data_IF_647996240284
#
_entry.id   IF_647996240284
#
_cell.length_a   1.000
_cell.length_b   1.000
_cell.length_c   1.000
_cell.angle_alpha   90.00
_cell.angle_beta   90.00
_cell.angle_gamma   90.00
#
_symmetry.space_group_name_H-M   'P 1'
#
loop_
_entity.id
_entity.type
_entity.pdbx_description
1 polymer ?
#
# COMPACT_ATOMS: atom_id res chain seq x y z
N UNK A 1 19.52 9.21 10.10
CA UNK A 1 17.57 9.63 10.83
C UNK A 1 16.53 8.65 10.18
N UNK A 2 15.77 8.20 10.57
CA UNK A 2 14.45 7.47 10.20
C UNK A 2 13.49 8.55 9.70
N UNK A 3 13.36 8.27 8.45
CA UNK A 3 11.97 8.67 8.15
C UNK A 3 11.09 7.84 7.64
N UNK A 4 10.79 6.82 7.60
CA UNK A 4 9.90 5.90 7.81
C UNK A 4 8.76 6.04 8.25
N UNK A 5 8.54 6.83 9.80
CA UNK A 5 7.54 7.75 10.29
C UNK A 5 7.13 8.26 9.97
N UNK A 6 7.44 9.57 8.84
CA UNK A 6 6.83 10.92 8.10
C UNK A 6 6.34 10.02 6.79
N UNK A 7 7.41 9.46 5.93
CA UNK A 7 6.61 8.89 4.87
C UNK A 7 5.08 7.80 4.59
N UNK A 8 5.07 7.10 5.89
CA UNK A 8 4.07 6.32 6.21
C UNK A 8 2.74 7.35 6.97
N UNK A 9 3.08 7.85 7.67
CA UNK A 9 2.13 9.16 8.23
C UNK A 9 1.72 9.70 6.49
N UNK A 10 2.33 9.86 5.42
CA UNK A 10 1.59 10.24 4.07
C UNK A 10 1.15 9.49 3.57
N UNK A 11 1.23 8.46 3.61
CA UNK A 11 0.43 7.20 3.36
C UNK A 11 -0.65 6.77 3.87
N UNK A 12 -0.70 6.94 5.63
CA UNK A 12 -2.07 7.12 6.24
C UNK A 12 -3.13 8.17 5.96
N UNK A 13 -2.74 9.74 5.55
CA UNK A 13 -3.43 10.48 5.03
C UNK A 13 -4.30 10.10 3.81
N UNK A 14 -3.32 9.05 2.93
CA UNK A 14 -3.72 9.07 1.40
C UNK A 14 -5.37 7.81 2.00
N UNK A 15 -5.05 7.11 2.81
CA UNK A 15 -5.66 6.01 3.54
C UNK A 15 -6.69 6.67 3.89
N UNK A 16 -6.75 7.34 4.89
CA UNK A 16 -7.95 8.75 5.53
C UNK A 16 -8.44 9.43 4.29
N UNK A 17 -8.14 9.61 3.45
CA UNK A 17 -8.66 10.61 2.03
C UNK A 17 -10.06 9.07 1.74
N UNK A 18 -9.12 8.24 1.16
CA UNK A 18 -9.86 7.38 0.58
C UNK A 18 -11.52 6.34 1.18
N UNK A 19 -10.89 6.86 2.49
CA UNK A 19 -11.88 6.77 3.57
C UNK A 19 -13.32 7.29 3.55
N UNK A 20 -12.80 8.59 3.91
CA UNK A 20 -13.90 9.97 3.34
C UNK A 20 -14.44 9.80 2.21
N UNK A 21 -14.25 8.89 1.14
CA UNK A 21 -14.40 8.79 -0.26
C UNK A 21 -15.38 7.66 -0.21
N UNK A 22 -15.50 7.12 1.36
CA UNK A 22 -16.24 5.83 1.25
C UNK A 22 -15.79 4.46 0.87
N UNK A 23 -14.03 4.59 0.50
CA UNK A 23 -13.43 3.40 0.00
C UNK A 23 -12.73 2.70 0.97
N UNK A 24 -12.38 1.66 0.47
CA UNK A 24 -10.70 1.04 1.58
C UNK A 24 -10.22 2.25 2.11
N UNK A 25 -9.56 1.97 3.69
CA UNK A 25 -8.63 3.16 4.08
C UNK A 25 -7.54 2.45 3.55
N UNK A 26 -6.82 2.17 2.79
CA UNK A 26 -5.71 2.04 2.30
C UNK A 26 -4.77 2.82 1.37
N UNK A 27 -3.49 3.27 1.32
CA UNK A 27 -3.10 4.32 0.98
C UNK A 27 -1.52 4.19 1.06
N UNK A 28 -0.93 4.42 -0.01
CA UNK A 28 0.71 4.13 -0.30
C UNK A 28 0.86 5.53 -0.74
N UNK A 29 2.78 5.84 -0.57
CA UNK A 29 3.36 6.68 -1.30
C UNK A 29 4.64 5.76 -1.52
N UNK A 30 5.23 6.61 -2.69
CA UNK A 30 6.53 6.17 -3.42
C UNK A 30 7.25 7.17 -3.54
N UNK A 31 8.74 6.69 -2.65
CA UNK A 31 9.92 7.87 -2.76
C UNK A 31 11.06 7.44 -2.92
N UNK A 32 11.22 8.56 -3.92
CA UNK A 32 12.84 8.15 -4.76
C UNK A 32 13.71 9.54 -4.50
N UNK A 33 15.12 8.82 -3.82
CA UNK A 33 15.91 9.73 -3.51
C UNK A 33 15.69 10.87 -2.48
N UNK A 34 14.52 10.23 -1.76
CA UNK A 34 14.46 11.18 -0.47
C UNK A 34 13.16 12.02 -0.55
N UNK A 35 12.39 11.77 -1.48
CA UNK A 35 10.97 12.49 -2.13
C UNK A 35 10.03 11.62 -2.35
N UNK A 36 8.82 11.86 -2.25
CA UNK A 36 7.48 11.39 -2.39
C UNK A 36 7.61 12.08 -4.07
N UNK A 37 7.38 10.99 -5.22
CA UNK A 37 7.18 11.11 -6.34
C UNK A 37 5.82 10.91 -6.88
N UNK A 38 5.19 10.05 -6.03
CA UNK A 38 3.34 9.51 -6.35
C UNK A 38 2.75 9.23 -4.79
N UNK A 39 1.90 9.49 -5.20
CA UNK A 39 0.98 8.72 -3.63
C UNK A 39 -0.71 8.23 -4.26
N UNK A 40 -1.12 7.94 -3.48
CA UNK A 40 -2.33 6.95 -4.06
C UNK A 40 -3.12 6.47 -2.61
N UNK A 41 -4.25 5.85 -2.99
CA UNK A 41 -5.34 5.69 -2.20
C UNK A 41 -6.24 4.28 -3.11
N UNK A 42 -6.35 3.34 -2.39
CA UNK A 42 -7.24 2.22 -3.35
C UNK A 42 -9.22 2.94 -3.60
N UNK A 43 -9.22 2.50 -5.05
CA UNK A 43 -10.27 3.12 -5.77
C UNK A 43 -10.99 2.46 -6.15
N UNK A 44 -10.75 0.65 -5.74
CA UNK A 44 -12.17 -0.69 -6.08
C UNK A 44 -13.26 -0.07 -5.78
N UNK A 45 -13.56 0.82 -4.77
CA UNK A 45 -15.26 1.63 -4.23
C UNK A 45 -15.30 2.72 -4.93
N UNK A 46 -14.84 3.65 -4.94
CA UNK A 46 -15.26 5.08 -5.64
C UNK A 46 -14.98 4.72 -7.61
N UNK A 47 -14.61 3.82 -8.10
CA UNK A 47 -14.21 4.01 -9.19
C UNK A 47 -15.04 2.43 -9.95
N UNK A 48 -15.49 1.74 -9.04
CA UNK A 48 -15.93 0.43 -9.65
C UNK A 48 -14.65 -0.21 -10.13
N UNK A 49 -13.48 0.03 -9.67
CA UNK A 49 -11.91 -0.34 -10.08
C UNK A 49 -11.36 -1.61 -9.79
N UNK A 50 -11.49 -3.00 -9.84
CA UNK A 50 -10.58 -4.14 -9.44
C UNK A 50 -9.68 -4.19 -8.94
N UNK A 51 -8.74 -3.30 -9.66
CA UNK A 51 -7.27 -3.62 -9.90
C UNK A 51 -6.47 -1.75 -9.19
N UNK A 52 -6.79 -0.80 -8.97
CA UNK A 52 -6.37 -0.09 -8.69
C UNK A 52 -6.46 0.03 -7.27
N UNK A 53 -5.71 -0.84 -6.76
CA UNK A 53 -5.20 -0.98 -5.42
C UNK A 53 -4.18 0.25 -4.91
N UNK A 54 -4.36 1.08 -3.50
CA UNK A 54 -3.45 2.33 -3.52
C UNK A 54 -2.40 2.39 -4.05
N UNK A 55 -1.57 0.86 -4.40
CA UNK A 55 0.06 0.91 -4.44
C UNK A 55 -0.50 1.01 -6.23
N UNK A 56 -1.11 0.68 -7.01
CA UNK A 56 -1.48 0.86 -8.46
C UNK A 56 -1.33 2.44 -8.61
N UNK A 57 -2.65 2.80 -7.91
CA UNK A 57 -2.92 4.42 -7.96
C UNK A 57 -1.18 4.64 -7.60
N UNK A 58 -0.83 4.82 -7.00
CA UNK A 58 0.32 5.70 -6.13
C UNK A 58 1.23 5.56 -7.73
N UNK A 59 1.84 4.13 -7.83
CA UNK A 59 2.74 3.92 -9.10
C UNK A 59 2.44 4.65 -10.48
N UNK A 60 1.12 5.19 -10.52
CA UNK A 60 0.34 5.49 -11.58
C UNK A 60 0.52 6.80 -11.81
N UNK A 61 0.43 7.34 -10.74
CA UNK A 61 0.29 8.94 -10.34
C UNK A 61 1.84 9.06 -10.47
N UNK A 62 2.75 8.39 -9.99
CA UNK A 62 4.42 8.85 -10.21
C UNK A 62 4.74 8.98 -11.54
N UNK A 63 4.01 8.03 -12.23
CA UNK A 63 4.18 7.90 -14.04
C UNK A 63 5.51 7.22 -14.05
N UNK A 64 6.31 7.79 -14.74
CA UNK A 64 8.05 7.09 -15.41
C UNK A 64 8.64 7.69 -14.91
N UNK A 65 8.93 6.92 -13.51
CA UNK A 65 10.25 7.41 -12.78
C UNK A 65 11.38 7.17 -13.19
N UNK A 66 11.26 6.27 -14.34
CA UNK A 66 12.70 5.72 -15.01
C UNK A 66 13.17 4.38 -13.67
N UNK A 67 14.29 4.71 -13.15
CA UNK A 67 14.85 3.78 -12.48
C UNK A 67 13.82 3.48 -11.24
N UNK A 68 14.16 2.49 -10.69
CA UNK A 68 13.29 2.27 -9.22
C UNK A 68 13.94 1.71 -8.41
N UNK A 69 15.57 1.41 -8.52
CA UNK A 69 16.70 0.95 -8.24
C UNK A 69 16.76 1.54 -6.36
N UNK A 70 16.57 2.91 -6.71
CA UNK A 70 16.27 4.00 -5.13
C UNK A 70 14.76 4.44 -4.89
N UNK A 71 13.87 3.13 -5.07
CA UNK A 71 12.73 3.81 -4.45
C UNK A 71 12.56 3.19 -3.73
N UNK A 72 11.57 3.65 -2.48
CA UNK A 72 10.82 2.60 -1.36
C UNK A 72 9.08 3.35 -1.62
N UNK A 73 9.19 2.27 -1.77
CA UNK A 73 7.27 1.88 -1.43
C UNK A 73 6.57 2.04 -0.12
N UNK A 74 5.74 2.82 0.37
CA UNK A 74 5.21 2.93 1.58
C UNK A 74 3.80 2.37 1.38
N UNK A 75 2.99 1.72 2.27
CA UNK A 75 2.04 1.12 2.23
C UNK A 75 1.32 1.09 3.35
N UNK A 76 0.40 1.33 3.53
CA UNK A 76 -0.36 1.14 5.22
C UNK A 76 -0.60 0.09 5.02
N UNK A 77 -1.34 -0.81 4.24
CA UNK A 77 -1.18 -2.15 4.21
C UNK A 77 -0.12 -3.05 3.97
N UNK A 78 0.23 -4.71 4.04
CA UNK A 78 1.29 -5.00 3.52
C UNK A 78 0.93 -5.04 2.14
N UNK A 79 1.52 -5.01 0.56
CA UNK A 79 1.26 -5.41 0.02
C UNK A 79 0.79 -6.94 -0.82
N UNK A 80 -0.41 -6.73 -1.48
CA UNK A 80 -1.32 -8.19 -2.08
C UNK A 80 -0.15 -8.67 -2.99
N UNK A 81 -0.60 -10.19 -3.64
CA UNK A 81 0.14 -10.77 -4.80
C UNK A 81 -0.03 -9.64 -6.23
N UNK A 82 -1.04 -8.51 -6.60
CA UNK A 82 -0.98 -8.06 -7.35
C UNK A 82 0.27 -7.14 -7.30
N UNK A 83 0.35 -5.98 -5.66
CA UNK A 83 1.40 -5.10 -5.91
C UNK A 83 2.47 -5.27 -5.54
N UNK A 84 2.68 -6.95 -4.73
CA UNK A 84 3.89 -7.43 -4.90
C UNK A 84 4.94 -7.85 -6.29
N UNK A 85 3.60 -8.25 -6.74
CA UNK A 85 3.90 -8.61 -7.84
C UNK A 85 4.66 -7.03 -9.25
N UNK A 86 4.14 -6.01 -9.04
CA UNK A 86 4.39 -4.89 -9.25
C UNK A 86 6.00 -4.25 -8.87
N UNK A 87 6.26 -4.58 -7.41
CA UNK A 87 7.28 -4.65 -6.37
C UNK A 87 8.12 -4.94 -7.17
N UNK A 88 8.31 -6.26 -7.44
CA UNK A 88 9.12 -7.08 -8.23
C UNK A 88 9.40 -7.05 -9.38
N UNK A 89 8.61 -6.83 -10.45
CA UNK A 89 8.57 -6.40 -11.80
C UNK A 89 9.32 -4.94 -12.10
N UNK A 90 8.75 -4.16 -11.22
CA UNK A 90 9.58 -2.89 -11.70
C UNK A 90 11.14 -2.49 -11.14
N UNK A 91 11.48 -3.69 -10.65
CA UNK A 91 12.74 -3.54 -9.23
C UNK A 91 12.84 -2.71 -8.17
N UNK A 92 11.62 -2.45 -7.31
CA UNK A 92 11.99 -1.76 -5.98
C UNK A 92 12.34 -2.58 -5.29
N UNK A 93 13.69 -2.26 -5.11
CA UNK A 93 14.09 -3.07 -3.92
C UNK A 93 13.86 -2.81 -2.48
N UNK A 94 12.62 -1.93 -2.04
CA UNK A 94 12.56 -1.67 -0.19
C UNK A 94 11.02 -1.24 -0.26
N UNK A 95 10.41 -2.44 0.12
CA UNK A 95 8.91 -1.92 1.12
C UNK A 95 8.61 -1.70 2.43
N UNK A 96 7.98 -0.63 2.94
CA UNK A 96 7.67 -0.66 4.76
C UNK A 96 6.03 -0.47 4.15
N UNK A 97 5.96 -1.83 5.36
CA UNK A 97 4.16 -1.72 5.51
C UNK A 97 3.91 -1.36 6.82
N UNK A 98 2.67 -0.43 6.96
CA UNK A 98 2.20 0.17 7.91
C UNK A 98 1.72 -1.60 8.75
N UNK A 99 1.11 -2.22 8.52
CA UNK A 99 0.91 -3.52 9.12
C UNK A 99 0.51 -5.03 8.20
N UNK A 100 0.84 -5.74 8.95
CA UNK A 100 -0.18 -7.26 8.22
C UNK A 100 -0.46 -8.08 9.21
N UNK A 101 -1.09 -7.33 10.32
CA UNK A 101 -1.76 -7.79 11.20
C UNK A 101 -2.89 -8.67 10.77
N UNK A 102 -4.26 -7.53 9.97
CA UNK A 102 -5.50 -7.27 9.70
C UNK A 102 -5.28 -8.25 7.48
N UNK A 103 -4.32 -8.27 7.66
CA UNK A 103 -3.96 -9.29 5.74
C UNK A 103 -2.40 -9.48 5.86
N UNK A 104 -2.16 -10.73 5.61
CA UNK A 104 -0.51 -11.19 5.71
C UNK A 104 0.17 -10.56 4.41
N UNK A 105 -0.78 -10.43 3.39
CA UNK A 105 -0.06 -10.12 1.98
C UNK A 105 1.23 -11.14 1.41
N UNK A 106 1.58 -10.53 0.81
CA UNK A 106 2.66 -11.43 -0.23
C UNK A 106 4.40 -10.97 0.09
N UNK A 107 4.20 -11.10 1.77
CA UNK A 107 5.89 -10.59 1.95
C UNK A 107 6.89 -11.39 1.49
N UNK A 108 6.42 -12.80 1.89
CA UNK A 108 7.51 -14.27 1.45
C UNK A 108 7.95 -13.61 0.04
N UNK A 109 6.73 -13.37 -0.60
CA UNK A 109 7.09 -13.55 -2.08
C UNK A 109 7.96 -12.44 -2.72
N UNK A 110 7.88 -11.10 -2.01
CA UNK A 110 9.14 -10.27 -2.24
C UNK A 110 10.00 -10.48 -1.80
N UNK A 111 10.13 -11.12 -0.44
CA UNK A 111 11.76 -11.24 0.01
C UNK A 111 11.97 -12.34 -0.70
N UNK A 112 11.57 -13.37 -1.21
CA UNK A 112 12.48 -14.21 -2.23
C UNK A 112 12.59 -13.81 -3.26
N UNK A 113 12.34 -12.72 -4.05
CA UNK A 113 12.55 -11.87 -4.98
C UNK A 113 13.82 -10.90 -4.42
N UNK A 114 14.43 -10.53 -3.32
CA UNK A 114 15.28 -9.35 -3.16
C UNK A 114 14.83 -8.38 -2.57
N UNK A 115 13.32 -8.92 -2.19
CA UNK A 115 12.62 -7.12 -1.68
C UNK A 115 12.99 -7.40 -0.37
N UNK A 116 13.40 -6.00 0.27
CA UNK A 116 13.86 -5.65 1.81
C UNK A 116 12.37 -5.02 2.24
N UNK A 117 11.64 -6.14 3.21
CA UNK A 117 10.09 -5.92 3.42
C UNK A 117 10.56 -5.49 5.08
N UNK A 118 9.91 -4.21 5.62
CA UNK A 118 9.79 -3.93 6.77
C UNK A 118 8.20 -3.89 7.50
N UNK A 119 8.36 -4.38 8.48
CA UNK A 119 6.37 -4.40 8.90
C UNK A 119 6.47 -3.41 10.04
N UNK A 120 5.97 -2.23 10.32
CA UNK A 120 6.43 -1.15 10.96
C UNK A 120 5.02 -1.47 12.33
N UNK A 121 4.39 -2.48 12.22
CA UNK A 121 3.21 -3.08 12.81
C UNK A 121 2.57 -1.35 13.60
N UNK A 122 2.04 -0.60 12.75
CA UNK A 122 1.55 0.59 12.89
C UNK A 122 0.16 0.46 13.49
N UNK A 123 -0.55 1.26 14.99
CA UNK A 123 -1.44 0.88 15.50
C UNK A 123 -2.76 1.70 14.84
N UNK A 124 -2.04 2.60 14.16
CA UNK A 124 -3.50 3.54 13.14
C UNK A 124 -3.62 2.76 12.26
N UNK A 125 -2.50 1.99 11.31
CA UNK A 125 -3.13 1.32 10.52
C UNK A 125 -3.65 0.29 10.07
N UNK A 126 -3.68 -1.04 11.88
CA UNK A 126 -4.39 -1.48 11.91
C UNK A 126 -5.55 -1.11 12.42
N UNK A 127 -5.73 -0.48 13.06
CA UNK A 127 -6.97 -0.06 13.56
C UNK A 127 -8.21 0.92 12.77
N UNK A 128 -7.73 1.10 11.29
CA UNK A 128 -7.65 1.73 10.08
C UNK A 128 -8.82 0.58 9.73
N UNK A 129 -7.87 -0.69 9.14
CA UNK A 129 -8.29 -1.93 8.75
C UNK A 129 -9.76 -2.24 9.41
N UNK A 130 -9.04 -2.50 10.60
CA UNK A 130 -10.27 -3.32 11.78
C UNK A 130 -11.54 -3.26 11.25
N UNK A 131 -11.59 -1.56 11.48
CA UNK A 131 -12.84 -1.39 11.80
C UNK A 131 -13.62 -1.13 10.32
N UNK A 132 -12.75 -0.72 9.19
CA UNK A 132 -13.12 -0.92 8.03
C UNK A 132 -14.01 -2.40 7.61
N UNK A 133 -13.08 -3.34 8.13
CA UNK A 133 -13.48 -4.66 8.11
C UNK A 133 -14.41 -4.95 8.41
N UNK A 134 -14.85 -4.87 9.86
CA UNK A 134 -15.98 -4.55 10.95
C UNK A 134 -16.89 -4.16 10.22
N UNK A 135 -17.11 -2.89 9.44
CA UNK A 135 -18.09 -2.02 9.23
C UNK A 135 -18.69 -3.05 7.98
N UNK A 136 -17.62 -3.21 6.53
CA UNK A 136 -17.77 -3.56 5.47
C UNK A 136 -17.16 -4.63 5.01
N UNK A 137 -17.69 -6.18 6.00
CA UNK A 137 -16.85 -7.31 5.41
C UNK A 137 -16.86 -7.87 3.77
N UNK A 138 -18.34 -7.72 3.29
CA UNK A 138 -17.90 -8.22 1.54
C UNK A 138 -17.17 -7.06 1.09
N UNK A 139 -17.32 -5.80 1.11
CA UNK A 139 -16.23 -5.23 0.52
C UNK A 139 -15.21 -5.37 0.16
N UNK A 140 -14.21 -6.06 1.60
CA UNK A 140 -13.08 -6.33 1.85
C UNK A 140 -12.77 -7.74 1.40
N UNK A 141 -13.65 -8.50 1.88
CA UNK A 141 -13.61 -10.18 1.28
C UNK A 141 -13.51 -10.04 -0.22
N UNK A 142 -14.62 -9.08 -1.26
CA UNK A 142 -14.40 -8.88 -2.48
C UNK A 142 -12.93 -8.92 -2.83
N UNK A 143 -12.34 -7.54 -1.87
CA UNK A 143 -10.81 -6.91 -2.58
C UNK A 143 -9.66 -8.27 -2.49
N UNK A 144 -10.05 -8.90 -1.71
CA UNK A 144 -9.25 -10.32 -1.50
C UNK A 144 -9.48 -11.76 -2.27
N UNK A 145 -10.20 -11.68 -2.62
CA UNK A 145 -11.64 -12.79 -3.73
C UNK A 145 -11.45 -13.56 -2.53
N UNK A 146 -12.48 -13.41 -1.26
CA UNK A 146 -12.78 -14.48 -0.69
C UNK A 146 -14.07 -14.46 0.07
N UNK A 147 -15.03 -14.14 -1.51
CA UNK A 147 -16.39 -14.21 -1.37
C UNK A 147 -16.83 -15.57 -2.21
#
# INVERSE_FOLDING_TARGET
>A
MDHHSDFLKAAIDEAKTGLSEKGIPIGSVLVVDGKIVGRGHNKRVQDGDPVTHAEIDCLRNAGRVGSYKNAILYSTLMPCYLCAGAVVQFGIKKVIAGESKTFPGAREFMESHGVEVIDMNNPECVALMETFISENPTLWNEDIGEL
#
